data_IF_676700975122
#
_entry.id   IF_676700975122
#
_cell.length_a   1.000
_cell.length_b   1.000
_cell.length_c   1.000
_cell.angle_alpha   90.00
_cell.angle_beta   90.00
_cell.angle_gamma   90.00
#
_symmetry.space_group_name_H-M   'P 1'
#
loop_
_entity.id
_entity.type
_entity.pdbx_description
1 polymer ?
#
# COMPACT_ATOMS: atom_id res chain seq x y z
N UNK A 1 6.22 -0.24 32.09
CA UNK A 1 7.02 -1.17 31.09
C UNK A 1 5.98 -2.04 30.67
N UNK A 2 5.41 -2.52 29.42
CA UNK A 2 4.69 -3.11 28.71
C UNK A 2 5.12 -5.17 29.39
N UNK A 3 4.64 -6.05 29.72
CA UNK A 3 5.03 -7.20 29.43
C UNK A 3 5.57 -7.47 28.23
N UNK A 4 6.01 -8.45 28.04
CA UNK A 4 6.81 -8.75 26.71
C UNK A 4 5.44 -9.93 25.86
N UNK A 5 5.04 -10.65 26.86
CA UNK A 5 3.96 -11.62 26.67
C UNK A 5 2.89 -11.07 25.89
N UNK A 6 2.54 -9.17 26.59
CA UNK A 6 1.67 -8.47 25.97
C UNK A 6 1.95 -7.74 24.72
N UNK A 7 2.77 -7.56 24.16
CA UNK A 7 3.00 -6.80 23.24
C UNK A 7 3.31 -7.86 22.17
N UNK A 8 3.81 -9.13 22.68
CA UNK A 8 3.11 -10.40 21.91
C UNK A 8 1.82 -10.50 21.19
N UNK A 9 0.95 -10.84 22.31
CA UNK A 9 -0.72 -11.18 21.83
C UNK A 9 -1.15 -9.65 21.14
N UNK A 10 -0.58 -8.20 21.40
CA UNK A 10 -1.29 -7.14 20.73
C UNK A 10 -1.13 -7.37 18.80
N UNK A 11 0.38 -7.47 18.85
CA UNK A 11 0.94 -8.11 17.63
C UNK A 11 -0.01 -9.25 16.49
N UNK A 12 0.06 -10.66 17.42
CA UNK A 12 -0.81 -11.49 16.94
C UNK A 12 -2.11 -10.98 16.73
N UNK A 13 -2.92 -10.52 17.57
CA UNK A 13 -4.07 -9.62 17.53
C UNK A 13 -4.20 -8.86 16.06
N UNK A 14 -3.51 -8.17 15.81
CA UNK A 14 -3.37 -7.08 14.57
C UNK A 14 -3.53 -7.86 13.83
N UNK A 15 -2.24 -9.03 13.31
CA UNK A 15 -2.02 -9.59 12.27
C UNK A 15 -3.21 -10.60 12.28
N UNK A 16 -3.39 -11.21 12.82
CA UNK A 16 -5.22 -11.82 12.86
C UNK A 16 -6.32 -11.12 11.98
N UNK A 17 -6.13 -9.74 12.57
CA UNK A 17 -7.37 -8.87 11.91
C UNK A 17 -6.97 -8.45 10.59
N UNK A 18 -5.85 -8.26 10.06
CA UNK A 18 -5.18 -8.15 8.92
C UNK A 18 -5.45 -9.20 7.86
N UNK A 19 -5.29 -9.91 8.26
CA UNK A 19 -5.82 -11.27 7.83
C UNK A 19 -7.12 -11.52 7.41
N UNK A 20 -8.24 -11.46 8.28
CA UNK A 20 -9.80 -11.86 8.18
C UNK A 20 -10.06 -10.63 7.58
N UNK A 21 -9.69 -9.04 7.70
CA UNK A 21 -10.09 -7.97 6.98
C UNK A 21 -9.32 -7.70 5.36
N UNK A 22 -8.74 -8.54 5.14
CA UNK A 22 -8.10 -8.30 3.72
C UNK A 22 -9.06 -9.93 2.78
N UNK A 23 -9.50 -11.21 3.89
CA UNK A 23 -10.34 -11.76 3.15
C UNK A 23 -11.64 -12.04 3.03
N UNK A 24 -11.99 -11.14 4.34
CA UNK A 24 -13.42 -10.98 4.53
C UNK A 24 -14.01 -9.60 3.84
N UNK A 25 -13.60 -9.02 4.54
CA UNK A 25 -13.70 -7.37 5.03
C UNK A 25 -13.70 -7.25 6.29
N UNK A 26 -13.89 -5.38 6.67
CA UNK A 26 -13.91 -5.29 7.78
C UNK A 26 -15.51 -5.44 8.08
N UNK A 27 -16.49 -5.24 7.64
CA UNK A 27 -17.81 -5.40 8.05
C UNK A 27 -17.91 -7.04 8.48
N UNK A 28 -17.88 -7.82 7.43
CA UNK A 28 -18.37 -9.57 7.94
C UNK A 28 -17.12 -9.88 8.63
N UNK A 29 -15.94 -8.96 9.10
CA UNK A 29 -14.89 -10.11 10.31
C UNK A 29 -15.97 -9.04 12.19
N UNK A 30 -15.73 -9.99 12.98
CA UNK A 30 -15.85 -10.24 14.26
C UNK A 30 -15.13 -9.93 15.52
N UNK A 31 -14.91 -9.39 16.40
CA UNK A 31 -13.98 -9.16 17.19
C UNK A 31 -13.49 -10.87 17.71
N UNK A 32 -15.16 -11.81 17.96
CA UNK A 32 -14.75 -13.16 18.55
C UNK A 32 -13.98 -13.80 17.45
N UNK A 33 -14.17 -13.62 15.58
CA UNK A 33 -13.27 -14.32 14.57
C UNK A 33 -11.78 -14.29 15.15
N UNK A 34 -11.81 -12.86 15.32
CA UNK A 34 -10.06 -12.40 15.48
C UNK A 34 -9.24 -13.03 16.56
N UNK A 35 -10.23 -12.76 17.78
CA UNK A 35 -9.68 -13.47 18.77
C UNK A 35 -9.35 -14.81 18.89
N UNK A 36 -9.89 -15.47 18.08
CA UNK A 36 -10.30 -17.08 17.42
C UNK A 36 -8.88 -17.40 17.01
N UNK A 37 -8.76 -16.45 15.78
CA UNK A 37 -7.62 -16.86 14.76
C UNK A 37 -6.58 -16.43 15.36
N UNK A 38 -6.23 -15.08 16.49
CA UNK A 38 -5.59 -15.22 17.50
C UNK A 38 -5.22 -15.80 18.30
N UNK A 39 -6.07 -16.94 18.77
CA UNK A 39 -5.75 -17.60 19.80
C UNK A 39 -5.23 -16.80 21.17
N UNK A 40 -6.72 -15.75 21.70
CA UNK A 40 -6.66 -15.00 22.41
C UNK A 40 -8.14 -15.40 22.83
N UNK A 41 -8.40 -14.79 24.23
CA UNK A 41 -10.09 -14.63 24.94
C UNK A 41 -10.47 -13.12 23.80
N UNK A 42 -11.49 -13.18 23.97
CA UNK A 42 -12.20 -11.93 23.07
C UNK A 42 -12.09 -10.37 23.89
N UNK A 43 -12.06 -10.64 24.85
CA UNK A 43 -11.49 -9.44 26.35
C UNK A 43 -10.27 -8.62 25.74
N UNK A 44 -9.50 -9.79 25.63
CA UNK A 44 -7.99 -9.59 25.45
C UNK A 44 -7.89 -8.75 23.94
N UNK A 45 -8.89 -8.85 23.26
CA UNK A 45 -8.68 -8.12 21.81
C UNK A 45 -9.57 -6.76 22.16
N UNK A 46 -10.39 -6.52 23.07
CA UNK A 46 -10.97 -5.17 23.33
C UNK A 46 -10.24 -4.49 24.81
N UNK A 47 -9.46 -5.13 25.14
CA UNK A 47 -8.35 -4.63 26.17
C UNK A 47 -7.45 -3.63 25.78
N UNK A 48 -6.93 -4.02 24.41
CA UNK A 48 -5.52 -3.73 23.25
C UNK A 48 -6.42 -2.53 22.49
N UNK A 49 -7.51 -3.00 21.96
CA UNK A 49 -7.76 -1.65 21.03
C UNK A 49 -8.85 -1.40 21.03
N UNK A 50 -10.04 -1.66 22.41
CA UNK A 50 -11.10 -1.25 22.35
C UNK A 50 -12.30 -1.79 21.76
N UNK A 51 -12.67 -1.58 20.60
CA UNK A 51 -13.22 -1.94 19.16
C UNK A 51 -12.74 -2.62 18.27
N UNK A 52 -13.66 -2.79 17.21
CA UNK A 52 -13.35 -3.50 16.30
C UNK A 52 -12.87 -2.09 15.03
N UNK A 53 -12.94 -1.04 15.58
CA UNK A 53 -12.53 0.33 14.37
C UNK A 53 -11.20 0.62 15.47
N UNK A 54 -10.96 0.69 16.24
CA UNK A 54 -9.42 0.81 17.14
C UNK A 54 -8.92 -0.70 16.68
N UNK A 55 -9.11 -1.53 16.25
CA UNK A 55 -8.07 -2.53 15.93
C UNK A 55 -7.86 -2.08 14.01
N UNK A 56 -9.02 -1.99 13.60
CA UNK A 56 -8.77 -1.19 12.24
C UNK A 56 -7.86 0.04 12.16
N UNK A 57 -7.77 0.88 12.93
CA UNK A 57 -7.29 2.07 12.96
C UNK A 57 -5.51 1.38 13.50
N UNK A 58 -5.34 0.70 14.21
CA UNK A 58 -4.26 -0.09 14.63
C UNK A 58 -3.77 -1.07 13.41
N UNK A 59 -4.38 -1.53 12.20
CA UNK A 59 -3.84 -1.85 11.15
C UNK A 59 -3.25 -1.10 10.23
N UNK A 60 -4.39 0.03 9.81
CA UNK A 60 -3.81 1.35 9.02
C UNK A 60 -2.59 1.87 9.46
N UNK A 61 -2.35 1.97 10.56
CA UNK A 61 -0.84 2.80 11.59
C UNK A 61 0.07 1.56 11.05
N UNK A 62 -0.25 0.46 11.31
CA UNK A 62 0.94 -0.92 10.67
C UNK A 62 1.21 -0.48 9.57
N UNK A 63 0.10 -0.58 8.79
CA UNK A 63 1.03 -0.25 6.98
C UNK A 63 1.40 1.14 6.79
N UNK A 64 0.88 2.23 7.40
CA UNK A 64 1.83 3.35 7.49
C UNK A 64 3.41 3.32 8.32
N UNK A 65 3.59 2.58 9.02
CA UNK A 65 4.75 2.37 9.90
C UNK A 65 5.74 1.31 8.85
N UNK A 66 5.18 0.63 8.21
CA UNK A 66 5.77 -0.69 7.26
C UNK A 66 6.40 0.21 5.84
N UNK A 67 5.53 1.16 5.77
CA UNK A 67 5.88 2.10 4.13
C UNK A 67 6.84 3.10 4.44
N UNK A 68 6.65 3.73 5.75
CA UNK A 68 7.50 4.29 5.88
C UNK A 68 8.84 4.25 5.97
N UNK A 69 9.14 3.02 6.55
CA UNK A 69 10.30 2.29 6.88
C UNK A 69 10.96 1.72 5.58
N UNK A 70 10.14 1.24 4.82
CA UNK A 70 10.61 0.56 3.65
C UNK A 70 11.18 2.47 2.61
N UNK A 71 10.91 3.33 2.43
CA UNK A 71 11.13 4.58 2.27
C UNK A 71 12.38 4.90 2.82
N UNK A 72 12.33 4.77 4.48
CA UNK A 72 13.13 5.50 5.13
C UNK A 72 14.83 4.39 4.67
N UNK A 73 14.83 3.21 4.93
CA UNK A 73 15.89 2.24 4.75
C UNK A 73 15.79 1.77 3.86
N UNK A 74 14.92 1.72 2.88
CA UNK A 74 15.11 1.22 1.17
C UNK A 74 15.88 2.14 -0.06
N UNK A 75 14.81 3.44 0.27
CA UNK A 75 15.51 4.55 -0.70
C UNK A 75 16.12 5.34 -0.34
N UNK A 76 15.98 5.87 1.54
CA UNK A 76 17.23 6.95 1.81
C UNK A 76 18.01 6.46 2.31
N UNK A 77 18.00 5.14 3.20
CA UNK A 77 19.62 4.16 3.44
C UNK A 77 19.87 3.62 2.24
N UNK A 78 19.61 3.26 1.21
CA UNK A 78 20.04 2.61 -0.19
C UNK A 78 19.78 1.14 -0.20
N UNK A 79 19.30 1.09 0.70
CA UNK A 79 19.00 -0.86 1.28
C UNK A 79 18.14 -1.40 0.10
N UNK A 80 18.03 -0.26 -0.89
CA UNK A 80 16.54 -1.59 -2.02
C UNK A 80 17.68 -1.95 -2.61
N UNK A 81 18.77 -1.58 -2.74
CA UNK A 81 19.45 -2.22 -3.95
C UNK A 81 20.35 -3.77 -3.22
N UNK A 82 20.28 -4.19 -1.99
CA UNK A 82 20.30 -4.95 -1.42
C UNK A 82 19.51 -6.15 -1.65
N UNK A 83 20.03 -7.49 -2.15
CA UNK A 83 18.92 -8.19 -2.26
C UNK A 83 18.38 -8.87 -0.68
N UNK A 84 18.87 -8.71 0.18
CA UNK A 84 18.56 -9.24 1.62
C UNK A 84 17.31 -8.23 1.72
N UNK A 85 17.85 -7.05 1.98
CA UNK A 85 16.60 -6.18 2.18
C UNK A 85 14.91 -6.35 1.46
N UNK A 86 15.35 -6.66 0.16
CA UNK A 86 14.46 -6.45 -0.56
C UNK A 86 13.74 -8.56 -0.40
N UNK A 87 14.45 -9.15 -0.01
CA UNK A 87 13.90 -10.35 0.30
C UNK A 87 12.60 -10.45 1.78
N UNK A 88 13.43 -9.35 2.78
CA UNK A 88 12.47 -8.98 4.02
C UNK A 88 11.26 -8.43 4.01
N UNK A 89 11.67 -7.03 2.46
CA UNK A 89 10.58 -6.53 2.47
C UNK A 89 9.33 -7.54 1.78
N UNK A 90 9.31 -8.58 0.61
CA UNK A 90 8.59 -8.84 0.22
C UNK A 90 8.20 -10.55 0.90
N UNK A 91 8.35 -11.07 1.93
CA UNK A 91 8.00 -11.76 3.07
C UNK A 91 6.91 -11.26 3.75
N UNK A 92 6.94 -9.58 4.33
CA UNK A 92 5.99 -8.79 4.48
C UNK A 92 4.83 -8.14 3.59
N UNK A 93 5.25 -8.04 2.64
CA UNK A 93 4.14 -7.18 1.72
C UNK A 93 3.12 -7.84 1.64
N UNK A 94 2.56 -9.48 1.09
CA UNK A 94 1.94 -9.98 0.81
C UNK A 94 0.39 -9.53 1.83
N UNK A 95 0.92 -9.29 3.24
CA UNK A 95 -0.48 -9.21 4.17
C UNK A 95 -1.02 -7.88 4.04
N UNK A 96 0.09 -6.97 3.75
CA UNK A 96 0.18 -5.40 4.07
C UNK A 96 -0.83 -5.10 2.38
N UNK A 97 -0.36 -5.89 1.34
CA UNK A 97 -0.94 -5.27 -0.05
C UNK A 97 -2.27 -6.18 0.07
N UNK A 98 -2.51 -7.18 0.50
CA UNK A 98 -3.78 -7.53 0.53
C UNK A 98 -4.71 -7.05 1.53
N UNK A 99 -4.61 -6.73 2.82
CA UNK A 99 -5.40 -5.72 3.63
C UNK A 99 -5.32 -4.30 2.43
N UNK A 100 -4.71 -3.34 2.55
CA UNK A 100 -4.53 -2.28 1.75
C UNK A 100 -5.67 -2.56 0.53
N UNK A 101 -5.40 -3.56 -0.37
CA UNK A 101 -6.35 -4.00 -1.48
C UNK A 101 -7.64 -3.81 -1.05
N UNK A 102 -7.95 -4.67 0.21
CA UNK A 102 -9.51 -4.97 0.11
C UNK A 102 -10.16 -3.80 0.88
N UNK A 103 -9.13 -3.27 1.77
CA UNK A 103 -9.93 -1.81 2.43
C UNK A 103 -10.07 -0.47 1.49
N UNK A 104 -9.25 -0.33 0.50
CA UNK A 104 -9.59 0.14 -0.24
C UNK A 104 -10.80 0.74 -1.11
N UNK A 105 -11.17 -1.10 -1.11
CA UNK A 105 -12.02 -0.97 -2.46
C UNK A 105 -13.73 -0.86 -1.34
N UNK A 106 -13.77 -0.61 0.19
CA UNK A 106 -14.59 -0.64 0.85
C UNK A 106 -14.87 1.05 0.34
N UNK A 107 -16.51 1.32 0.64
CA UNK A 107 -15.99 2.83 0.29
C UNK A 107 -16.62 2.90 1.91
N UNK A 108 -15.67 3.50 2.59
CA UNK A 108 -15.72 3.91 4.09
C UNK A 108 -14.79 5.22 4.65
N UNK A 109 -15.48 5.37 5.50
CA UNK A 109 -14.28 6.80 5.96
C UNK A 109 -13.34 6.46 6.66
N UNK A 110 -12.87 4.90 6.47
CA UNK A 110 -11.37 4.59 6.91
C UNK A 110 -10.78 4.35 5.83
N UNK A 111 -11.46 3.70 4.73
CA UNK A 111 -10.77 3.64 3.15
C UNK A 111 -10.35 4.83 2.73
N UNK A 112 -11.33 6.35 3.02
CA UNK A 112 -10.73 7.69 2.47
C UNK A 112 -9.48 8.35 3.35
N UNK A 113 -9.33 7.90 4.85
CA UNK A 113 -8.25 8.54 5.68
C UNK A 113 -6.91 7.37 5.45
N UNK A 114 -7.22 6.33 4.97
CA UNK A 114 -5.43 5.51 4.35
C UNK A 114 -5.57 5.59 3.37
N UNK A 115 -6.36 6.50 2.27
CA UNK A 115 -5.97 6.62 1.06
C UNK A 115 -5.28 8.08 1.20
N UNK A 116 -5.79 8.86 1.74
CA UNK A 116 -4.75 10.22 2.13
C UNK A 116 -4.05 10.39 2.60
N UNK A 117 -3.56 9.26 3.82
CA UNK A 117 -2.98 9.66 4.25
C UNK A 117 -1.63 8.54 3.77
N UNK A 118 -1.91 7.66 2.51
CA UNK A 118 -0.76 7.34 1.38
C UNK A 118 -0.49 8.41 0.69
N UNK A 119 -1.27 9.57 -0.16
CA UNK A 119 -0.94 10.49 -0.62
C UNK A 119 0.34 11.55 0.55
N UNK A 120 -0.50 11.70 1.84
CA UNK A 120 0.42 12.78 2.50
C UNK A 120 2.14 12.13 2.52
N UNK A 121 1.67 11.00 2.75
CA UNK A 121 3.19 10.47 2.60
C UNK A 121 4.05 10.64 1.15
N UNK A 122 3.28 10.06 0.32
CA UNK A 122 4.13 10.56 -0.76
C UNK A 122 4.23 11.95 -1.07
N UNK A 123 3.35 12.90 -0.69
CA UNK A 123 3.86 14.17 -0.96
C UNK A 123 4.83 14.27 -0.14
N UNK A 124 4.97 14.21 0.98
CA UNK A 124 6.19 14.36 2.13
C UNK A 124 7.61 13.88 1.58
N UNK A 125 7.21 12.37 0.64
CA UNK A 125 8.57 11.85 -0.30
C UNK A 125 9.15 12.87 -1.33
N UNK A 126 8.18 13.13 -2.09
CA UNK A 126 8.07 14.02 -3.45
C UNK A 126 9.28 15.58 -2.66
N UNK A 127 8.94 15.88 -2.00
CA UNK A 127 8.62 17.71 -0.98
C UNK A 127 10.65 17.37 -0.36
N UNK A 128 10.98 15.92 -0.16
CA UNK A 128 12.19 15.47 0.49
C UNK A 128 13.13 15.34 -0.92
N UNK A 129 12.50 14.84 -1.94
CA UNK A 129 13.25 14.39 -3.45
C UNK A 129 12.16 14.80 -4.81
N UNK A 130 12.71 16.00 -4.86
CA UNK A 130 11.88 16.69 -5.72
C UNK A 130 12.05 16.06 -6.96
N UNK A 131 11.01 15.46 -7.68
CA UNK A 131 10.67 15.48 -9.52
C UNK A 131 11.24 16.17 -10.34
N UNK A 132 12.29 15.75 -11.22
CA UNK A 132 12.59 16.07 -12.14
C UNK A 132 11.95 16.00 -13.79
N UNK A 133 12.55 17.05 -14.38
CA UNK A 133 12.48 17.26 -15.60
C UNK A 133 10.53 17.97 -15.70
N UNK A 134 9.53 17.57 -16.69
CA UNK A 134 8.47 17.88 -16.58
C UNK A 134 7.50 17.81 -15.24
N UNK A 135 8.15 16.69 -14.73
CA UNK A 135 7.08 15.90 -13.54
C UNK A 135 7.27 17.34 -12.55
N UNK A 136 8.42 18.11 -12.86
CA UNK A 136 8.66 19.10 -11.83
C UNK A 136 7.60 20.15 -11.92
N UNK A 137 7.01 19.93 -12.39
CA UNK A 137 6.08 21.13 -13.35
C UNK A 137 4.38 21.42 -12.68
N UNK A 138 4.39 20.05 -12.43
CA UNK A 138 2.67 19.51 -12.04
C UNK A 138 2.94 20.33 -10.37
N UNK A 139 1.38 20.47 -9.77
CA UNK A 139 0.94 20.01 -8.35
C UNK A 139 1.58 18.66 -7.77
N UNK A 140 2.11 18.90 -6.90
CA UNK A 140 2.97 17.73 -6.24
C UNK A 140 1.89 16.98 -5.68
N UNK A 141 0.61 17.59 -4.73
CA UNK A 141 -0.63 16.85 -4.46
C UNK A 141 -1.05 15.55 -5.37
N UNK A 142 -1.35 16.14 -6.78
CA UNK A 142 -1.93 15.69 -7.75
C UNK A 142 -1.10 14.85 -8.50
N UNK A 143 0.14 14.96 -8.47
CA UNK A 143 1.86 13.98 -8.59
C UNK A 143 1.51 12.80 -8.07
N UNK A 144 1.77 12.69 -6.44
CA UNK A 144 1.19 11.89 -5.44
C UNK A 144 0.21 10.87 -5.31
N UNK A 145 -1.13 12.14 -5.60
CA UNK A 145 -2.44 11.31 -5.45
C UNK A 145 -2.58 10.49 -6.98
N UNK A 146 -2.04 10.56 -7.96
CA UNK A 146 -2.28 9.82 -8.95
C UNK A 146 -1.00 8.88 -8.94
N UNK A 147 0.24 8.84 -8.45
CA UNK A 147 0.95 7.86 -8.11
C UNK A 147 0.97 6.77 -7.38
N UNK A 148 0.28 7.35 -5.84
CA UNK A 148 -0.40 6.37 -5.59
C UNK A 148 -1.43 5.25 -5.81
N UNK A 149 -2.74 6.23 -6.80
CA UNK A 149 -3.79 5.72 -7.27
C UNK A 149 -3.55 4.43 -8.70
N UNK A 150 -2.61 4.94 -8.54
CA UNK A 150 -1.73 3.74 -10.14
C UNK A 150 -1.02 2.60 -9.53
N UNK A 151 0.12 3.01 -7.99
CA UNK A 151 0.45 1.96 -7.89
C UNK A 151 -0.67 0.71 -7.08
N UNK A 152 -1.84 1.70 -6.56
CA UNK A 152 -2.90 0.80 -6.13
C UNK A 152 -3.55 0.05 -6.20
N UNK A 153 -3.74 0.84 -7.88
CA UNK A 153 -4.54 -0.59 -8.37
C UNK A 153 -3.78 -1.15 -9.60
N UNK A 154 -2.15 -0.96 -9.21
CA UNK A 154 -2.03 -3.07 -9.29
C UNK A 154 -2.26 -3.86 -8.22
N UNK A 155 -2.18 -3.63 -7.01
CA UNK A 155 -2.25 -3.93 -6.01
C UNK A 155 -3.96 -4.63 -5.73
N UNK A 156 -4.56 -3.76 -6.24
CA UNK A 156 -6.05 -4.13 -6.41
C UNK A 156 -6.33 -5.29 -7.18
N UNK A 157 -5.42 -4.73 -8.66
CA UNK A 157 -5.98 -6.14 -9.79
C UNK A 157 -5.02 -7.17 -9.52
N UNK A 158 -4.09 -7.57 -8.06
CA UNK A 158 -3.61 -8.46 -8.29
C UNK A 158 -4.18 -9.70 -8.34
N UNK A 159 -5.38 -10.47 -8.02
CA UNK A 159 -5.66 -11.99 -8.67
C UNK A 159 -5.78 -11.72 -9.83
N UNK A 160 -5.95 -10.89 -10.93
CA UNK A 160 -6.36 -10.81 -12.37
C UNK A 160 -4.88 -11.06 -12.84
N UNK A 161 -3.66 -10.20 -12.34
CA UNK A 161 -2.02 -10.18 -12.61
C UNK A 161 -1.93 -11.70 -11.80
N UNK A 162 -1.70 -12.17 -11.05
CA UNK A 162 -1.47 -13.81 -10.60
C UNK A 162 -2.13 -14.63 -12.08
N UNK A 163 -3.54 -14.32 -12.31
CA UNK A 163 -3.88 -15.41 -13.33
C UNK A 163 -3.49 -15.12 -14.21
N UNK A 164 -3.22 -13.58 -15.41
CA UNK A 164 -2.35 -13.90 -16.19
C UNK A 164 -0.43 -14.23 -16.62
N UNK A 165 0.12 -14.32 -15.12
CA UNK A 165 0.92 -14.62 -15.05
C UNK A 165 1.47 -16.00 -14.97
N UNK A 166 0.10 -16.84 -14.77
CA UNK A 166 -0.11 -17.76 -14.48
C UNK A 166 0.90 -18.47 -12.96
N UNK A 167 0.04 -17.90 -12.23
CA UNK A 167 0.83 -18.04 -11.00
C UNK A 167 -0.12 -18.34 -10.00
N UNK A 168 0.26 -18.79 -8.70
CA UNK A 168 -1.57 -19.39 -7.85
C UNK A 168 -1.50 -18.45 -7.22
N UNK A 169 -0.58 -17.83 -6.46
CA UNK A 169 0.23 -16.74 -5.37
C UNK A 169 1.02 -15.76 -5.52
N UNK A 170 0.70 -14.63 -4.65
CA UNK A 170 1.79 -13.66 -4.49
C UNK A 170 2.80 -13.96 -3.75
N UNK A 171 3.77 -14.84 -4.42
CA UNK A 171 5.20 -15.25 -3.80
C UNK A 171 6.42 -14.09 -4.42
N UNK A 172 6.98 -14.06 -3.65
CA UNK A 172 8.57 -13.43 -3.81
C UNK A 172 8.72 -13.43 -5.12
N UNK A 173 9.04 -14.32 -6.36
CA UNK A 173 9.30 -14.43 -7.20
C UNK A 173 8.18 -13.99 -8.54
N UNK A 174 6.77 -13.63 -7.88
CA UNK A 174 5.35 -13.04 -8.60
C UNK A 174 5.49 -11.37 -7.87
N UNK A 175 6.22 -11.51 -6.75
CA UNK A 175 6.34 -10.12 -6.67
C UNK A 175 7.34 -9.51 -8.00
N UNK A 176 8.68 -9.90 -7.74
CA UNK A 176 10.05 -9.59 -8.10
C UNK A 176 9.56 -8.99 -9.63
N UNK A 177 8.68 -9.90 -10.30
CA UNK A 177 8.17 -9.33 -11.39
C UNK A 177 7.00 -8.77 -11.85
N UNK A 178 5.89 -8.39 -11.07
CA UNK A 178 5.36 -7.07 -10.86
C UNK A 178 5.92 -5.89 -10.86
N UNK A 179 6.92 -6.14 -9.90
CA UNK A 179 7.82 -4.72 -9.39
C UNK A 179 8.47 -4.46 -10.49
N UNK A 180 9.27 -5.18 -11.39
CA UNK A 180 10.31 -4.83 -12.77
C UNK A 180 9.28 -4.00 -13.24
N UNK A 181 7.98 -5.04 -13.93
CA UNK A 181 7.01 -4.45 -14.74
C UNK A 181 7.12 -3.20 -14.78
N UNK A 182 6.36 -2.88 -13.14
CA UNK A 182 5.66 -1.11 -12.68
C UNK A 182 6.84 -0.43 -12.84
N UNK A 183 8.21 -0.42 -12.68
CA UNK A 183 9.02 0.33 -12.57
C UNK A 183 9.54 0.43 -14.58
N UNK A 184 9.68 -0.51 -15.30
CA UNK A 184 9.51 -0.54 -16.66
C UNK A 184 8.26 0.29 -17.29
N UNK A 185 7.26 0.41 -16.90
CA UNK A 185 5.76 0.90 -17.07
C UNK A 185 5.54 2.25 -16.75
N UNK A 186 6.48 2.56 -15.43
CA UNK A 186 6.86 4.08 -15.27
C UNK A 186 7.67 4.69 -16.41
N UNK A 187 8.50 3.65 -17.19
CA UNK A 187 9.03 4.73 -17.67
C UNK A 187 8.39 5.22 -18.84
N UNK A 188 9.27 6.39 -19.68
CA UNK A 188 9.05 6.98 -20.93
C UNK A 188 9.17 5.99 -22.25
N UNK A 189 9.29 5.00 -21.84
CA UNK A 189 9.65 3.98 -23.28
C UNK A 189 8.66 3.40 -23.39
N UNK A 190 7.54 2.73 -22.45
CA UNK A 190 6.63 1.76 -22.71
C UNK A 190 5.34 2.66 -24.32
N UNK A 191 5.87 4.18 -23.48
CA UNK A 191 4.22 4.13 -24.18
C UNK A 191 4.91 5.23 -26.11
N UNK A 192 6.53 5.33 -26.20
CA UNK A 192 7.12 5.64 -27.22
C UNK A 192 7.45 7.60 -26.73
N UNK A 193 8.50 7.89 -26.81
CA UNK A 193 8.26 9.60 -26.44
C UNK A 193 7.27 10.61 -27.44
N UNK A 194 7.00 10.22 -28.87
CA UNK A 194 6.18 10.61 -29.82
C UNK A 194 4.83 11.23 -29.49
N UNK A 195 4.47 9.36 -28.68
CA UNK A 195 2.87 9.20 -28.59
C UNK A 195 2.27 10.38 -27.18
N UNK A 196 3.50 10.49 -26.13
CA UNK A 196 3.54 11.26 -25.43
C UNK A 196 3.94 12.39 -25.13
N UNK A 197 4.28 12.78 -26.39
CA UNK A 197 4.47 14.07 -26.68
C UNK A 197 2.91 14.73 -27.15
N UNK A 198 2.70 13.86 -28.23
CA UNK A 198 1.18 14.37 -28.54
C UNK A 198 0.22 14.26 -27.90
N UNK A 199 0.12 13.42 -27.01
CA UNK A 199 -1.30 13.54 -25.97
C UNK A 199 -1.04 14.36 -24.98
N UNK A 200 0.32 15.25 -24.70
CA UNK A 200 -0.02 16.54 -23.71
C UNK A 200 0.10 17.35 -24.28
N UNK A 201 0.42 17.47 -25.86
CA UNK A 201 0.42 18.70 -26.46
C UNK A 201 -1.13 18.80 -26.67
N UNK A 202 -2.17 17.92 -26.87
CA UNK A 202 -3.37 17.90 -26.97
C UNK A 202 -3.80 17.88 -25.59
N UNK A 203 -3.68 17.63 -24.41
CA UNK A 203 -3.90 18.01 -23.26
C UNK A 203 -4.00 19.55 -22.77
N UNK A 204 -2.54 19.93 -22.86
CA UNK A 204 -2.38 21.44 -22.61
C UNK A 204 -3.05 22.45 -23.82
N UNK A 205 -3.77 21.95 -24.81
CA UNK A 205 -4.61 22.63 -25.65
C UNK A 205 -5.83 22.86 -25.08
N UNK A 206 -6.32 21.71 -24.87
CA UNK A 206 -8.00 21.27 -24.14
C UNK A 206 -7.73 22.27 -22.67
N UNK A 207 -7.01 22.09 -21.99
CA UNK A 207 -6.88 23.14 -20.90
C UNK A 207 -6.86 24.71 -21.02
N UNK A 208 -6.33 24.91 -22.29
CA UNK A 208 -5.87 26.79 -22.51
C UNK A 208 -7.82 26.75 -22.91
N UNK A 209 -8.45 25.99 -24.08
CA UNK A 209 -9.74 26.41 -24.57
C UNK A 209 -10.75 26.38 -23.61
N UNK A 210 -10.58 25.75 -22.08
CA UNK A 210 -11.71 25.99 -20.74
C UNK A 210 -11.25 27.38 -19.89
N UNK A 211 -10.49 27.77 -20.41
CA UNK A 211 -9.85 29.33 -19.67
C UNK A 211 -10.68 30.60 -20.28
#
# INVERSE_FOLDING_TARGET
MRPVEDVTARARIRDAAMRLFAEHGVKETTIRTIAAEANVAPGLVSHHFGNKQGLREACDGFVMDYLRRVIAEGVDGEAIADPGYLADVYRGAPIVLRYVSRALVDESPGATRLFDNLVALTEDYLTTHPPQGRAAQQDLRTLAAVHVAMRLGVWVMHPHLIRVLGADALTPQVLTRISAAVLDAMSPDLAGADLMSLARNGLNRYQQEEQ
#
